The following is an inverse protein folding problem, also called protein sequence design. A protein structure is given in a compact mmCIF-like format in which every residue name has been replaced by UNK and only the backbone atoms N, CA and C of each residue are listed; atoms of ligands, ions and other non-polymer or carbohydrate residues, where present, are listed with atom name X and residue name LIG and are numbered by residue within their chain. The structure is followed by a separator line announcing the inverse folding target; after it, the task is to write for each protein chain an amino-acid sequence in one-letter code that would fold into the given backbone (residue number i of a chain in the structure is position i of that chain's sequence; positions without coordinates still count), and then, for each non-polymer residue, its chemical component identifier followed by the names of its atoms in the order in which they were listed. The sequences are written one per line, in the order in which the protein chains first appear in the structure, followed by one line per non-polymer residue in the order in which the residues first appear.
data_IF_659488220110
#
_entry.id   IF_659488220110
#
_cell.length_a   1.000
_cell.length_b   1.000
_cell.length_c   1.000
_cell.angle_alpha   90.00
_cell.angle_beta   90.00
_cell.angle_gamma   90.00
#
_symmetry.space_group_name_H-M   'P 1'
#
loop_
_entity.id
_entity.type
_entity.pdbx_description
1 polymer ?
#
# COMPACT_ATOMS: atom_id res chain seq x y z
N UNK A 1 -26.39 -3.77 -18.38
CA UNK A 1 -24.71 -4.18 -18.26
C UNK A 1 -24.49 -3.67 -17.07
N UNK A 2 -23.55 -4.68 -16.02
CA UNK A 2 -22.47 -3.34 -15.25
C UNK A 2 -21.73 -3.40 -15.85
N UNK A 3 -20.92 -2.37 -15.79
CA UNK A 3 -19.89 -2.01 -16.74
C UNK A 3 -18.91 -2.36 -15.71
N UNK A 4 -17.84 -3.12 -16.77
CA UNK A 4 -16.48 -4.22 -15.90
C UNK A 4 -15.54 -2.82 -15.28
N UNK A 5 -15.30 -2.47 -14.67
CA UNK A 5 -13.28 -1.97 -14.21
C UNK A 5 -12.58 -3.11 -13.73
N UNK A 6 -11.13 -2.52 -14.77
CA UNK A 6 -10.08 -2.97 -14.57
C UNK A 6 -9.27 -2.63 -13.49
N UNK A 7 -8.63 -2.91 -12.50
CA UNK A 7 -7.37 -2.78 -11.49
C UNK A 7 -5.99 -3.67 -11.67
N UNK A 8 -5.08 -2.51 -11.35
CA UNK A 8 -3.78 -3.86 -11.27
C UNK A 8 -3.51 -4.08 -9.69
N UNK A 9 -2.93 -4.91 -9.55
CA UNK A 9 -2.38 -5.80 -8.68
C UNK A 9 -0.56 -5.56 -8.63
N UNK A 10 0.00 -4.87 -7.75
CA UNK A 10 1.56 -5.01 -8.26
C UNK A 10 2.43 -5.61 -6.52
N UNK A 11 3.16 -5.89 -7.12
CA UNK A 11 4.07 -6.04 -5.77
C UNK A 11 5.63 -5.81 -5.74
N UNK A 12 5.76 -5.31 -7.04
CA UNK A 12 7.03 -4.47 -7.58
C UNK A 12 8.39 -5.71 -7.70
N UNK A 13 7.94 -7.04 -7.77
CA UNK A 13 8.93 -7.76 -7.65
C UNK A 13 10.21 -7.25 -7.99
N UNK A 14 11.56 -7.80 -7.30
CA UNK A 14 12.97 -7.87 -8.05
C UNK A 14 13.17 -8.17 -9.04
N UNK A 15 13.59 -7.26 -9.94
CA UNK A 15 14.05 -7.35 -11.13
C UNK A 15 15.62 -7.67 -11.25
N UNK A 16 16.23 -7.28 -12.64
CA UNK A 16 17.79 -7.31 -12.89
C UNK A 16 18.43 -6.01 -12.86
N UNK A 17 17.49 -5.03 -13.28
CA UNK A 17 17.64 -3.06 -13.33
C UNK A 17 17.79 -3.16 -12.03
N UNK A 18 18.48 -1.85 -11.64
CA UNK A 18 18.91 -0.87 -10.55
C UNK A 18 17.42 -0.80 -10.28
N UNK A 19 17.47 -0.58 -8.60
CA UNK A 19 16.11 -0.42 -8.06
C UNK A 19 15.42 1.39 -8.76
N UNK A 20 16.18 2.37 -8.46
CA UNK A 20 15.67 3.91 -9.14
C UNK A 20 15.31 3.33 -10.06
N UNK A 21 15.75 2.48 -11.69
CA UNK A 21 15.03 2.44 -12.37
C UNK A 21 13.55 1.43 -12.23
N UNK A 22 13.57 0.32 -11.85
CA UNK A 22 12.41 -0.35 -11.56
C UNK A 22 11.50 0.32 -11.27
N UNK A 23 11.52 1.06 -10.15
CA UNK A 23 10.94 2.47 -9.27
C UNK A 23 10.18 3.05 -10.33
N UNK A 24 11.14 3.67 -11.17
CA UNK A 24 10.34 4.54 -12.30
C UNK A 24 10.06 3.64 -13.47
N UNK A 25 10.32 2.67 -13.87
CA UNK A 25 9.51 2.00 -14.58
C UNK A 25 8.11 1.31 -14.05
N UNK A 26 7.94 1.21 -13.15
CA UNK A 26 6.19 0.90 -12.37
C UNK A 26 5.50 2.34 -12.15
N UNK A 27 6.03 3.51 -11.96
CA UNK A 27 5.31 4.99 -12.30
C UNK A 27 5.27 5.01 -13.53
N UNK A 28 5.69 5.42 -14.67
CA UNK A 28 5.35 4.79 -16.11
C UNK A 28 4.46 3.86 -15.81
N UNK A 29 4.20 2.76 -15.98
CA UNK A 29 3.43 1.72 -15.82
C UNK A 29 2.01 2.57 -15.39
N UNK A 30 2.07 3.08 -14.30
CA UNK A 30 0.92 3.64 -13.57
C UNK A 30 0.41 4.80 -14.14
N UNK A 31 1.51 5.55 -14.61
CA UNK A 31 0.66 6.80 -15.62
C UNK A 31 -0.09 6.18 -16.49
N UNK A 32 0.71 5.36 -17.32
CA UNK A 32 -0.12 4.65 -18.79
C UNK A 32 -1.45 3.79 -18.38
N UNK A 33 -1.28 3.44 -16.92
CA UNK A 33 -2.96 2.88 -16.44
C UNK A 33 -3.76 3.65 -15.96
N UNK A 34 -3.25 5.04 -15.62
CA UNK A 34 -4.30 5.93 -15.51
C UNK A 34 -5.59 6.53 -16.55
N UNK A 35 -3.78 7.03 -17.83
CA UNK A 35 -4.72 7.67 -19.29
C UNK A 35 -5.72 6.43 -19.77
N UNK A 36 -5.37 4.78 -19.69
CA UNK A 36 -5.85 3.55 -20.43
C UNK A 36 -7.06 3.79 -19.67
N UNK A 37 -7.54 4.21 -18.43
CA UNK A 37 -8.35 4.38 -17.62
C UNK A 37 -8.58 3.28 -16.58
N UNK A 38 -8.04 2.54 -16.23
CA UNK A 38 -7.70 2.01 -15.24
C UNK A 38 -8.40 2.33 -13.53
N UNK A 39 -9.11 1.01 -13.42
CA UNK A 39 -10.07 2.07 -12.36
C UNK A 39 -9.38 1.59 -11.13
N UNK A 40 -8.05 0.90 -10.40
CA UNK A 40 -7.91 1.15 -9.09
C UNK A 40 -5.74 0.42 -9.73
N UNK A 41 -4.63 1.24 -9.07
CA UNK A 41 -3.91 0.26 -8.32
C UNK A 41 -3.22 -0.11 -7.06
N UNK A 42 -3.36 -1.27 -6.77
CA UNK A 42 -2.77 -1.80 -5.58
C UNK A 42 -1.41 -2.40 -5.33
N UNK A 43 -1.23 -1.86 -4.44
CA UNK A 43 0.56 -2.21 -3.98
C UNK A 43 0.55 -3.56 -3.01
N UNK A 44 1.59 -4.19 -3.17
CA UNK A 44 1.33 -5.07 -1.92
C UNK A 44 2.64 -4.46 -1.04
N UNK A 45 2.50 -5.05 0.07
CA UNK A 45 4.06 -5.17 0.99
C UNK A 45 4.04 -5.86 1.96
N UNK A 46 5.64 -6.10 1.48
CA UNK A 46 6.38 -6.84 1.77
C UNK A 46 7.70 -6.44 2.56
N UNK A 47 8.63 -7.31 3.36
CA UNK A 47 9.63 -6.97 3.90
C UNK A 47 10.80 -8.30 3.31
N UNK A 48 11.83 -7.29 3.61
CA UNK A 48 13.22 -8.50 3.47
C UNK A 48 13.15 -9.76 2.36
N UNK A 49 12.24 -9.05 1.25
CA UNK A 49 12.10 -10.59 0.37
C UNK A 49 12.42 -9.53 -1.10
N UNK A 50 12.45 -10.73 -2.17
CA UNK A 50 12.68 -10.10 -3.53
C UNK A 50 11.33 -10.01 -3.84
N UNK A 51 10.19 -10.54 -3.39
CA UNK A 51 8.98 -10.33 -3.90
C UNK A 51 8.35 -9.07 -3.07
N UNK A 52 9.01 -7.90 -3.13
CA UNK A 52 8.12 -6.62 -2.91
C UNK A 52 9.85 -5.63 -2.35
N UNK A 53 9.64 -5.03 -3.56
CA UNK A 53 10.55 -4.26 -3.45
C UNK A 53 10.29 -2.36 -3.00
N UNK A 54 9.25 -2.49 -2.54
CA UNK A 54 8.43 -1.22 -1.79
C UNK A 54 7.73 -1.87 -0.46
N UNK A 55 8.79 -1.49 0.26
CA UNK A 55 8.59 -2.29 1.51
C UNK A 55 7.63 -0.76 2.44
N UNK A 56 7.82 0.23 2.19
CA UNK A 56 6.85 1.55 2.45
C UNK A 56 6.17 2.28 1.20
N UNK A 57 4.78 1.38 1.49
CA UNK A 57 3.37 1.60 0.45
C UNK A 57 3.35 3.34 0.18
N UNK A 58 3.22 3.95 1.32
CA UNK A 58 3.42 5.38 1.26
C UNK A 58 4.19 6.39 0.67
N UNK A 59 4.88 5.43 0.75
CA UNK A 59 6.68 6.17 0.03
C UNK A 59 5.94 6.33 -1.50
N UNK A 60 5.88 5.01 -2.07
CA UNK A 60 5.60 4.80 -3.49
C UNK A 60 4.57 5.19 -4.25
N UNK A 61 3.28 5.09 -2.72
CA UNK A 61 2.22 5.33 -3.58
C UNK A 61 1.99 7.09 -3.82
N UNK A 62 2.93 7.53 -2.90
CA UNK A 62 2.78 8.93 -2.99
C UNK A 62 3.75 9.86 -3.99
N UNK A 63 4.98 9.17 -4.33
CA UNK A 63 4.95 9.33 -5.96
C UNK A 63 4.26 9.15 -7.30
N UNK A 64 3.67 7.74 -6.81
CA UNK A 64 2.33 7.69 -7.68
C UNK A 64 1.34 8.51 -7.86
N UNK A 65 1.10 9.52 -6.92
CA UNK A 65 -0.07 10.47 -6.90
C UNK A 65 0.06 11.52 -8.20
N UNK A 66 1.57 12.17 -7.82
CA UNK A 66 1.93 12.90 -8.47
C UNK A 66 2.18 12.83 -10.12
N UNK A 67 2.33 11.57 -10.59
CA UNK A 67 1.93 11.06 -12.00
C UNK A 67 0.92 10.97 -12.43
N UNK A 68 -0.35 10.79 -11.63
CA UNK A 68 -1.65 10.01 -12.07
C UNK A 68 -2.82 11.14 -11.98
N UNK A 69 -4.48 11.02 -12.26
CA UNK A 69 -4.89 12.23 -11.70
C UNK A 69 -6.02 11.58 -11.50
N UNK A 70 -7.14 10.14 -12.25
CA UNK A 70 -8.14 9.56 -11.99
C UNK A 70 -7.98 8.21 -11.13
N UNK A 71 -7.26 7.13 -11.85
CA UNK A 71 -6.80 6.04 -10.99
C UNK A 71 -6.52 5.75 -9.19
N UNK A 72 -7.85 5.61 -8.96
CA UNK A 72 -7.28 5.10 -7.49
C UNK A 72 -6.01 4.53 -6.96
N UNK A 73 -5.84 4.69 -5.68
CA UNK A 73 -4.38 4.02 -5.06
C UNK A 73 -4.72 3.39 -3.91
N UNK A 74 -3.58 2.52 -3.76
CA UNK A 74 -4.03 2.07 -2.63
C UNK A 74 -2.83 0.77 -2.29
N UNK A 75 -2.45 0.62 -0.39
CA UNK A 75 -1.95 -0.35 -0.58
C UNK A 75 -2.96 -1.64 -0.14
N UNK A 76 -2.48 -2.89 -0.53
CA UNK A 76 -3.20 -4.04 -0.42
C UNK A 76 -2.09 -4.90 -0.33
N UNK A 77 -1.96 -5.24 0.66
CA UNK A 77 -2.54 -4.38 2.50
C UNK A 77 -1.40 -3.24 2.99
N UNK A 78 -1.92 -2.49 4.04
CA UNK A 78 -0.58 -2.35 5.04
C UNK A 78 -0.87 -3.70 6.11
N UNK A 79 0.73 -3.95 6.58
CA UNK A 79 0.16 -4.80 7.77
C UNK A 79 0.11 -4.47 8.94
N UNK A 80 -0.85 -4.11 9.30
CA UNK A 80 -1.00 -3.13 10.70
C UNK A 80 -0.10 -3.57 11.71
N UNK A 81 -0.13 -5.19 12.06
CA UNK A 81 0.89 -5.46 13.35
C UNK A 81 2.27 -5.17 13.27
N UNK A 82 2.66 -4.47 12.13
CA UNK A 82 4.16 -3.61 12.31
C UNK A 82 3.81 -2.21 11.95
N UNK A 83 3.15 -1.76 12.50
CA UNK A 83 3.00 0.01 12.70
C UNK A 83 2.56 0.56 13.82
N UNK A 84 2.77 1.79 14.20
CA UNK A 84 2.29 2.37 15.33
C UNK A 84 0.64 3.19 14.73
N UNK A 85 -0.53 2.68 15.21
CA UNK A 85 -1.93 3.07 14.76
C UNK A 85 -1.70 4.94 14.74
N UNK A 86 -1.45 5.10 15.42
CA UNK A 86 -1.26 6.13 15.18
C UNK A 86 -0.62 7.44 14.46
N UNK A 87 0.63 6.79 14.46
CA UNK A 87 1.42 6.88 13.02
C UNK A 87 1.00 6.65 11.46
N UNK A 88 0.28 5.27 11.47
CA UNK A 88 -0.24 5.40 10.11
C UNK A 88 -1.11 6.25 9.55
N UNK A 89 -2.43 6.23 10.72
CA UNK A 89 -3.66 7.04 10.04
C UNK A 89 -3.25 8.64 9.91
N UNK A 90 -1.70 9.28 10.30
CA UNK A 90 -0.94 10.28 9.84
C UNK A 90 -0.94 10.19 8.54
N UNK A 91 0.13 9.19 8.44
CA UNK A 91 0.55 8.95 6.98
C UNK A 91 -0.84 8.63 5.91
N UNK A 92 -1.57 7.76 6.02
CA UNK A 92 -2.72 7.94 5.33
C UNK A 92 -3.77 9.22 5.34
N UNK A 93 -3.85 9.92 5.95
CA UNK A 93 -4.55 10.81 6.10
C UNK A 93 -3.66 12.13 5.53
N UNK A 94 -2.69 11.99 5.07
CA UNK A 94 -1.64 12.86 4.11
C UNK A 94 -2.01 12.41 2.33
N UNK A 95 -1.47 11.29 2.30
CA UNK A 95 -1.60 9.90 1.28
C UNK A 95 -3.14 10.51 0.23
N UNK A 96 -4.50 10.57 1.56
CA UNK A 96 -5.62 10.75 0.78
C UNK A 96 -5.20 12.55 0.50
N UNK A 97 -5.06 13.24 1.03
CA UNK A 97 -5.01 14.65 0.60
C UNK A 97 -4.13 15.03 -0.47
N UNK A 98 -3.07 14.20 -0.54
CA UNK A 98 -1.70 14.46 -2.02
C UNK A 98 -2.60 13.97 -3.13
N UNK A 99 -3.13 12.88 -2.89
CA UNK A 99 -4.40 11.80 -4.42
C UNK A 99 -5.38 12.49 -4.68
N UNK A 100 -5.64 13.90 -3.64
CA UNK A 100 -7.08 14.17 -3.98
C UNK A 100 -8.16 13.13 -3.76
N UNK A 101 -8.29 12.70 -2.30
CA UNK A 101 -9.52 12.12 -2.46
C UNK A 101 -9.33 10.23 -3.69
N UNK A 102 -9.03 9.80 -3.76
CA UNK A 102 -8.78 8.60 -4.59
C UNK A 102 -7.98 7.34 -3.99
N UNK A 103 -7.50 7.80 -2.80
CA UNK A 103 -6.92 6.70 -1.93
C UNK A 103 -7.71 5.33 -2.01
N UNK A 104 -7.47 4.32 -1.71
CA UNK A 104 -8.64 3.07 -1.67
C UNK A 104 -7.25 2.13 -0.18
N UNK A 105 -7.61 2.36 1.14
CA UNK A 105 -6.95 1.62 2.33
C UNK A 105 -7.36 0.24 2.57
N UNK A 106 -6.46 -0.07 1.96
CA UNK A 106 -6.29 -2.28 2.22
C UNK A 106 -5.63 -2.20 3.84
N UNK A 107 -5.97 -3.15 4.66
CA UNK A 107 -5.38 -3.12 5.83
C UNK A 107 -5.29 -4.84 5.84
N UNK A 108 -4.27 -4.94 6.65
CA UNK A 108 -4.34 -6.81 6.74
C UNK A 108 -3.47 -6.90 7.94
N UNK A 109 -3.49 -8.58 8.42
CA UNK A 109 -2.98 -8.81 9.93
C UNK A 109 -1.39 -9.07 9.12
N UNK A 110 -0.97 -9.63 8.00
CA UNK A 110 0.08 -10.34 7.96
C UNK A 110 -0.13 -12.01 7.92
N UNK A 111 0.45 -12.22 6.33
CA UNK A 111 0.79 -13.86 7.11
C UNK A 111 1.93 -14.51 6.65
N UNK A 112 3.06 -13.63 6.43
CA UNK A 112 4.43 -14.12 6.98
C UNK A 112 5.19 -14.41 8.57
N UNK A 113 5.14 -15.32 8.91
CA UNK A 113 5.95 -15.18 10.17
C UNK A 113 7.42 -14.46 10.21
N UNK A 114 8.21 -15.05 9.37
CA UNK A 114 9.38 -14.58 8.96
C UNK A 114 9.23 -12.73 8.89
N UNK A 115 8.45 -12.05 8.09
CA UNK A 115 8.29 -10.63 8.05
C UNK A 115 7.73 -9.99 10.05
N UNK A 116 6.65 -10.67 10.27
CA UNK A 116 6.32 -10.25 11.69
C UNK A 116 7.66 -10.31 12.51
N UNK A 117 8.39 -11.61 12.77
CA UNK A 117 9.35 -11.55 13.63
C UNK A 117 10.76 -10.62 13.06
N UNK A 118 10.89 -10.47 12.21
CA UNK A 118 11.88 -9.09 11.74
C UNK A 118 11.64 -7.67 12.30
N UNK A 119 10.44 -7.69 12.94
CA UNK A 119 9.74 -6.43 13.03
C UNK A 119 9.20 -6.31 14.57
N UNK A 120 10.09 -7.80 15.12
CA UNK A 120 10.04 -7.52 16.74
C UNK A 120 8.39 -8.41 17.36
N UNK A 121 7.57 -8.58 15.98
CA UNK A 121 6.15 -8.79 16.45
C UNK A 121 5.77 -10.52 16.42
N UNK A 122 5.52 -10.45 17.61
CA UNK A 122 4.86 -12.31 17.69
C UNK A 122 3.59 -12.92 16.73
N UNK A 123 3.87 -13.92 16.13
CA UNK A 123 3.63 -14.19 15.29
C UNK A 123 1.78 -14.56 15.87
N UNK A 124 1.68 -15.04 17.00
CA UNK A 124 0.44 -15.36 18.03
C UNK A 124 0.06 -14.61 18.56
N UNK A 125 0.41 -12.77 18.62
CA UNK A 125 0.06 -11.78 19.19
C UNK A 125 -0.51 -11.21 17.64
N UNK A 126 -0.01 -11.33 16.81
CA UNK A 126 -0.50 -10.75 15.40
C UNK A 126 -1.89 -10.01 15.01
N UNK A 127 -2.37 -11.52 15.14
CA UNK A 127 -4.38 -11.05 15.61
C UNK A 127 -4.85 -10.12 16.21
N UNK A 128 -4.43 -9.87 17.64
CA UNK A 128 -5.01 -8.77 18.62
C UNK A 128 -3.95 -7.68 18.25
N UNK A 129 -2.98 -7.90 17.93
CA UNK A 129 -2.50 -6.28 17.76
C UNK A 129 -2.85 -6.14 16.40
N UNK A 130 -3.31 -6.95 15.05
CA UNK A 130 -4.41 -6.52 13.97
C UNK A 130 -5.74 -5.82 14.70
N UNK A 131 -6.63 -6.06 15.53
CA UNK A 131 -7.65 -5.73 15.93
C UNK A 131 -7.76 -4.38 16.47
N UNK A 132 -6.61 -4.30 17.51
CA UNK A 132 -6.09 -3.31 18.13
C UNK A 132 -6.00 -1.47 17.60
N UNK A 133 -5.37 -2.29 16.41
CA UNK A 133 -5.23 -1.36 15.74
C UNK A 133 -6.23 -0.71 14.34
N UNK A 134 -6.52 -1.75 13.89
CA UNK A 134 -8.06 -1.58 12.95
C UNK A 134 -8.94 -0.76 14.34
N UNK A 135 -9.21 -0.68 15.42
CA UNK A 135 -10.36 -0.25 15.97
C UNK A 135 -9.59 1.21 16.23
N UNK A 136 -8.09 1.40 16.36
CA UNK A 136 -8.10 2.98 16.17
C UNK A 136 -8.28 3.66 15.19
N UNK A 137 -7.80 2.66 13.94
CA UNK A 137 -7.88 3.56 12.73
C UNK A 137 -9.43 4.17 12.15
N UNK A 138 -10.22 3.06 12.60
CA UNK A 138 -11.83 3.06 12.63
C UNK A 138 -12.32 4.87 13.31
N UNK A 139 -12.03 4.54 14.66
CA UNK A 139 -12.38 6.25 15.40
C UNK A 139 -11.83 6.94 15.17
N UNK A 140 -10.54 7.28 14.05
CA UNK A 140 -9.86 8.73 14.11
C UNK A 140 -9.99 8.63 12.59
N UNK A 141 -10.75 8.26 11.75
CA UNK A 141 -11.30 8.20 10.47
C UNK A 141 -12.15 9.72 10.28
N UNK A 142 -12.25 10.36 11.63
CA UNK A 142 -13.16 11.64 11.58
C UNK A 142 -12.25 12.90 11.81
N UNK A 143 -11.16 13.23 11.04
CA UNK A 143 -10.43 13.99 10.93
C UNK A 143 -10.29 15.09 9.57
#
# INVERSE_FOLDING_TARGET
MSEVSFGVFDWIDRGTQPLSQLYEDRLQLLAAADEAGFFCYHLAEHHATPLGMAPSPALFLTAATQRTRRIRLGPLVYLLPLYDPLRLIEEVAMLDQLSGGRLELGVGRGVSPYELRNFGVDPENSRAMFDEALAVLDRKSVV
#
